data_IF_950096393035
#
_entry.id   IF_950096393035
#
_cell.length_a   1.000
_cell.length_b   1.000
_cell.length_c   1.000
_cell.angle_alpha   90.00
_cell.angle_beta   90.00
_cell.angle_gamma   90.00
#
_symmetry.space_group_name_H-M   'P 1'
#
loop_
_entity.id
_entity.type
_entity.pdbx_description
1 polymer ?
#
# COMPACT_ATOMS: atom_id res chain seq x y z
N UNK A 1 -13.51 -8.58 -67.01
CA UNK A 1 -13.62 -9.34 -65.94
C UNK A 1 -12.38 -9.79 -65.54
N UNK A 2 -12.62 -10.59 -64.44
CA UNK A 2 -11.49 -10.75 -63.14
C UNK A 2 -10.14 -11.60 -63.68
N UNK A 3 -9.25 -11.57 -63.43
CA UNK A 3 -8.83 -11.77 -62.28
C UNK A 3 -7.27 -11.53 -61.78
N UNK A 4 -7.25 -11.04 -60.25
CA UNK A 4 -6.18 -11.08 -59.28
C UNK A 4 -4.99 -11.31 -59.82
N UNK A 5 -3.26 -11.23 -59.69
CA UNK A 5 -2.62 -11.01 -58.44
C UNK A 5 -2.10 -11.95 -58.13
N UNK A 6 -0.61 -11.62 -57.95
CA UNK A 6 0.47 -12.79 -56.71
C UNK A 6 1.84 -11.84 -57.01
N UNK A 7 1.72 -11.22 -55.58
CA UNK A 7 2.90 -11.29 -54.37
C UNK A 7 4.54 -10.47 -54.89
N UNK A 8 5.13 -9.88 -54.53
CA UNK A 8 6.26 -9.21 -54.03
C UNK A 8 6.58 -9.56 -52.49
N UNK A 9 7.35 -10.27 -52.73
CA UNK A 9 7.84 -10.17 -51.37
C UNK A 9 9.00 -9.44 -50.56
N UNK A 10 8.30 -8.50 -49.43
CA UNK A 10 8.94 -7.51 -48.67
C UNK A 10 10.01 -7.96 -47.55
N UNK A 11 11.28 -7.61 -47.89
CA UNK A 11 12.48 -8.30 -47.02
C UNK A 11 12.40 -7.75 -45.62
N UNK A 12 12.22 -8.57 -44.51
CA UNK A 12 12.05 -8.16 -43.36
C UNK A 12 13.20 -8.88 -42.54
N UNK A 13 14.07 -8.27 -42.23
CA UNK A 13 15.36 -9.20 -40.85
C UNK A 13 14.61 -8.19 -39.57
N UNK A 14 14.49 -9.45 -38.82
CA UNK A 14 14.16 -8.96 -37.27
C UNK A 14 15.54 -8.63 -36.59
N UNK A 15 15.87 -7.80 -36.66
CA UNK A 15 16.61 -7.87 -35.40
C UNK A 15 16.18 -7.50 -34.03
N UNK A 16 16.29 -8.89 -33.43
CA UNK A 16 15.89 -9.16 -31.96
C UNK A 16 16.40 -8.83 -31.04
N UNK A 17 16.70 -7.61 -30.40
CA UNK A 17 17.45 -7.13 -29.67
C UNK A 17 17.37 -7.22 -28.49
N UNK A 18 17.20 -8.54 -27.58
CA UNK A 18 17.26 -8.90 -26.05
C UNK A 18 18.18 -7.69 -25.27
N UNK A 19 17.73 -7.01 -24.57
CA UNK A 19 17.86 -6.77 -23.82
C UNK A 19 16.91 -6.25 -22.89
N UNK A 20 17.70 -7.66 -22.13
CA UNK A 20 17.19 -8.26 -20.11
C UNK A 20 18.04 -7.45 -19.57
N UNK A 21 17.82 -6.87 -18.54
CA UNK A 21 18.28 -6.22 -17.82
C UNK A 21 17.89 -5.17 -16.50
N UNK A 22 17.24 -4.94 -15.39
CA UNK A 22 17.42 -3.81 -14.88
C UNK A 22 14.88 -3.39 -15.15
N UNK A 23 14.19 -4.46 -14.88
CA UNK A 23 12.78 -4.36 -14.24
C UNK A 23 13.20 -4.25 -12.79
N UNK A 24 14.04 -2.95 -12.57
CA UNK A 24 13.55 -2.66 -11.23
C UNK A 24 12.11 -2.85 -11.06
N UNK A 25 11.25 -3.76 -10.24
CA UNK A 25 9.59 -4.19 -10.24
C UNK A 25 9.73 -3.38 -9.30
N UNK A 26 9.72 -1.90 -9.56
CA UNK A 26 8.24 -0.94 -8.76
C UNK A 26 6.96 -1.44 -8.65
N UNK A 27 7.57 -2.18 -7.66
CA UNK A 27 6.01 -2.87 -7.33
C UNK A 27 5.04 -1.32 -6.34
N UNK A 28 4.46 -0.94 -7.46
CA UNK A 28 3.42 0.13 -7.21
C UNK A 28 2.72 -0.78 -5.31
N UNK A 29 2.59 0.49 -4.90
CA UNK A 29 1.78 0.35 -3.39
C UNK A 29 0.16 -0.37 -4.33
N UNK A 30 -0.14 -1.34 -3.71
CA UNK A 30 -1.62 -2.04 -4.37
C UNK A 30 -2.54 -1.05 -2.89
N UNK A 31 -4.12 -1.02 -3.27
CA UNK A 31 -4.73 -0.25 -2.20
C UNK A 31 -5.11 -1.39 -1.23
N UNK A 32 -4.96 -1.67 -0.20
CA UNK A 32 -5.19 -2.42 0.92
C UNK A 32 -6.83 -2.46 0.78
N UNK A 33 -6.89 -4.07 0.87
CA UNK A 33 -8.88 -4.09 0.97
C UNK A 33 -8.91 -3.95 2.66
N UNK A 34 -10.13 -3.01 2.67
CA UNK A 34 -10.70 -2.83 4.12
C UNK A 34 -11.52 -4.34 4.15
N UNK A 35 -10.75 -5.94 5.14
CA UNK A 35 -11.16 -6.47 5.72
C UNK A 35 -12.02 -5.87 6.87
N UNK A 36 -13.80 -5.64 7.18
CA UNK A 36 -14.13 -5.66 8.56
C UNK A 36 -14.29 -6.86 8.89
N UNK A 37 -13.19 -7.61 9.65
CA UNK A 37 -13.46 -9.06 9.89
C UNK A 37 -13.71 -9.14 11.15
N UNK A 38 -14.48 -10.03 12.03
CA UNK A 38 -14.64 -10.01 13.12
C UNK A 38 -13.27 -11.06 14.08
N UNK A 39 -12.40 -10.91 13.60
CA UNK A 39 -11.26 -12.05 13.36
C UNK A 39 -10.05 -11.30 13.09
N UNK A 40 -10.11 -9.92 13.35
CA UNK A 40 -8.71 -9.38 12.84
C UNK A 40 -7.66 -9.34 14.04
N UNK A 41 -6.61 -10.30 13.75
CA UNK A 41 -5.94 -10.59 14.55
C UNK A 41 -6.13 -11.68 15.77
N UNK A 42 -7.13 -12.35 15.65
CA UNK A 42 -7.66 -13.55 16.89
C UNK A 42 -6.60 -14.80 17.32
N UNK A 43 -5.47 -14.45 16.49
CA UNK A 43 -3.76 -15.37 16.70
C UNK A 43 -2.87 -14.30 17.72
N UNK A 44 -2.99 -14.39 18.97
CA UNK A 44 -2.03 -14.22 20.05
C UNK A 44 -0.61 -13.24 19.94
N UNK A 45 -0.61 -12.72 18.63
CA UNK A 45 1.04 -11.80 19.20
C UNK A 45 0.35 -10.00 18.65
N UNK A 46 0.53 -9.77 19.48
CA UNK A 46 -0.12 -8.00 19.48
C UNK A 46 1.54 -7.00 19.80
N UNK A 47 1.85 -6.59 18.64
CA UNK A 47 3.09 -5.35 18.93
C UNK A 47 2.43 -3.84 18.42
N UNK A 48 3.05 -2.93 19.31
CA UNK A 48 3.04 -1.86 19.06
C UNK A 48 4.18 -1.18 18.45
N UNK A 49 3.71 -0.36 17.36
CA UNK A 49 4.78 0.07 16.54
C UNK A 49 4.53 1.83 16.28
N UNK A 50 5.81 2.63 16.17
CA UNK A 50 5.44 4.18 15.81
C UNK A 50 4.98 4.01 14.49
N UNK A 51 4.34 4.67 14.24
CA UNK A 51 3.42 5.71 12.98
C UNK A 51 3.94 6.95 12.47
N UNK A 52 4.41 7.50 11.82
CA UNK A 52 4.90 8.51 11.10
C UNK A 52 3.93 9.67 11.10
N UNK A 53 4.30 10.78 12.04
CA UNK A 53 3.05 11.81 11.69
C UNK A 53 3.34 12.85 10.71
N UNK A 54 4.48 13.04 9.76
CA UNK A 54 5.15 13.48 9.35
C UNK A 54 5.16 13.22 7.60
N UNK A 55 4.63 13.76 6.41
CA UNK A 55 3.87 13.26 5.37
C UNK A 55 5.44 13.29 4.48
N UNK A 56 5.96 12.25 3.95
CA UNK A 56 7.37 11.64 3.45
C UNK A 56 8.10 10.78 4.43
N UNK A 57 7.57 11.46 5.82
CA UNK A 57 8.44 10.50 6.78
C UNK A 57 8.05 8.86 6.84
N UNK A 58 9.13 7.56 6.85
CA UNK A 58 8.98 5.91 7.06
C UNK A 58 9.83 6.18 8.39
N UNK A 59 8.78 4.74 9.39
CA UNK A 59 9.65 4.31 10.29
C UNK A 59 9.83 3.23 9.90
N UNK A 60 11.21 2.25 10.57
CA UNK A 60 11.54 0.56 9.88
C UNK A 60 11.49 0.07 11.26
N UNK A 61 11.00 -1.37 11.23
CA UNK A 61 10.65 -2.25 11.93
C UNK A 61 10.82 -3.75 11.56
N UNK A 62 11.05 -4.70 12.56
CA UNK A 62 11.62 -5.91 12.47
C UNK A 62 9.85 -6.64 12.32
N UNK A 63 9.96 -7.25 11.65
CA UNK A 63 8.60 -8.38 10.71
C UNK A 63 8.48 -9.54 12.26
N UNK A 64 6.97 -9.67 12.54
CA UNK A 64 7.17 -11.16 13.02
C UNK A 64 7.76 -12.49 12.51
N UNK A 65 7.55 -12.52 10.97
CA UNK A 65 8.47 -13.75 10.67
C UNK A 65 9.74 -13.21 10.26
N UNK A 66 10.39 -12.38 10.41
CA UNK A 66 11.73 -11.78 9.92
C UNK A 66 11.77 -11.04 8.94
N UNK A 67 12.86 -10.05 8.60
CA UNK A 67 12.87 -9.28 8.15
C UNK A 67 12.29 -7.90 8.18
N UNK A 68 12.80 -7.01 7.68
CA UNK A 68 12.78 -5.48 8.03
C UNK A 68 11.45 -4.73 7.33
N UNK A 69 10.09 -4.71 7.87
CA UNK A 69 8.97 -3.58 7.27
C UNK A 69 9.05 -2.26 7.56
N UNK A 70 8.27 -1.54 7.08
CA UNK A 70 8.24 -0.32 7.09
C UNK A 70 6.70 0.21 6.75
N UNK A 71 6.77 1.56 7.80
CA UNK A 71 5.56 2.49 7.33
C UNK A 71 5.97 3.74 7.39
N UNK A 72 4.92 4.20 5.68
CA UNK A 72 5.42 5.77 5.00
C UNK A 72 4.02 6.44 5.35
N UNK A 73 4.36 7.63 5.76
CA UNK A 73 3.40 8.47 5.70
C UNK A 73 3.45 9.09 4.26
N UNK A 74 2.17 8.61 3.40
CA UNK A 74 2.26 8.78 2.04
C UNK A 74 1.89 9.89 1.80
N UNK A 75 0.44 10.27 2.21
CA UNK A 75 -0.82 11.92 2.14
C UNK A 75 -0.86 11.52 2.88
N UNK A 76 -1.52 13.41 2.76
CA UNK A 76 -2.65 13.64 3.67
C UNK A 76 -3.85 14.40 2.49
N UNK A 77 -4.72 14.09 2.56
CA UNK A 77 -5.65 14.56 1.37
C UNK A 77 -6.80 15.28 2.20
N UNK A 78 -7.95 16.14 1.69
CA UNK A 78 -9.33 16.34 1.71
C UNK A 78 -10.03 15.32 1.64
N UNK A 79 -10.54 14.42 2.67
CA UNK A 79 -11.45 13.45 2.50
C UNK A 79 -13.12 13.84 1.31
N UNK A 80 -13.07 15.16 1.85
CA UNK A 80 -14.24 16.25 1.05
C UNK A 80 -13.92 17.66 0.10
N UNK A 81 -14.27 17.27 -1.16
CA UNK A 81 -13.91 18.40 -1.50
C UNK A 81 -14.49 19.91 -1.12
N UNK A 82 -13.82 20.84 -0.59
CA UNK A 82 -14.29 22.09 -0.03
C UNK A 82 -14.80 21.72 1.84
N UNK A 83 -14.57 20.79 1.90
CA UNK A 83 -14.40 20.38 3.49
C UNK A 83 -12.62 20.48 4.06
N UNK A 84 -12.36 21.16 4.76
CA UNK A 84 -10.57 21.57 5.52
C UNK A 84 -11.11 20.50 6.43
N UNK A 85 -12.32 20.51 7.15
CA UNK A 85 -12.54 19.57 8.35
C UNK A 85 -11.80 18.51 8.88
N UNK A 86 -12.50 17.72 7.84
CA UNK A 86 -11.37 16.03 7.51
C UNK A 86 -10.70 15.87 6.61
N UNK A 87 -9.83 15.31 6.81
CA UNK A 87 -8.41 14.39 6.25
C UNK A 87 -8.35 13.34 5.80
N UNK A 88 -7.93 12.36 4.60
CA UNK A 88 -7.42 11.12 4.60
C UNK A 88 -6.42 11.02 4.76
N UNK A 89 -5.77 10.01 5.74
CA UNK A 89 -4.26 9.68 5.91
C UNK A 89 -3.90 8.47 5.23
N UNK A 90 -3.19 8.58 4.25
CA UNK A 90 -2.59 7.19 3.52
C UNK A 90 -1.28 7.15 4.02
N UNK A 91 -1.20 5.52 4.42
CA UNK A 91 0.34 5.44 5.04
C UNK A 91 0.27 3.93 3.98
N UNK A 92 1.46 4.14 3.31
CA UNK A 92 1.99 2.74 2.85
C UNK A 92 2.75 1.37 3.63
N UNK A 93 2.46 0.71 3.77
CA UNK A 93 3.15 -0.48 4.69
C UNK A 93 3.84 -1.29 3.33
N UNK A 94 5.31 -1.07 3.53
CA UNK A 94 6.24 -2.33 2.93
C UNK A 94 6.91 -3.24 3.93
N UNK A 95 6.22 -4.80 3.58
CA UNK A 95 6.25 -5.87 4.39
C UNK A 95 7.77 -6.89 3.80
N UNK A 96 8.50 -5.71 3.03
CA UNK A 96 9.95 -6.05 2.18
C UNK A 96 10.03 -7.50 1.86
N UNK A 97 10.58 -8.44 2.01
CA UNK A 97 10.87 -9.81 1.58
C UNK A 97 9.82 -10.76 2.04
N UNK A 98 8.79 -10.75 3.37
CA UNK A 98 7.62 -11.45 3.54
C UNK A 98 6.70 -11.77 2.31
N UNK A 99 6.42 -12.66 1.67
CA UNK A 99 5.35 -12.49 0.64
C UNK A 99 3.65 -12.93 1.53
N UNK A 100 3.76 -13.08 2.93
CA UNK A 100 2.31 -13.34 3.61
C UNK A 100 1.55 -12.13 3.64
N UNK A 101 0.88 -12.16 4.53
CA UNK A 101 -0.07 -10.83 5.14
C UNK A 101 0.07 -10.66 6.43
N UNK A 102 0.17 -9.52 6.75
CA UNK A 102 -0.01 -9.15 7.87
C UNK A 102 -1.50 -8.49 8.45
N UNK A 103 -1.69 -7.93 9.45
CA UNK A 103 -2.74 -7.69 9.72
C UNK A 103 -2.41 -6.04 10.39
N UNK A 104 -2.96 -4.91 10.24
CA UNK A 104 -2.76 -3.84 10.91
C UNK A 104 -3.77 -3.10 11.42
N UNK A 105 -4.27 -2.99 12.72
CA UNK A 105 -4.62 -2.01 13.48
C UNK A 105 -4.41 -0.80 13.61
N UNK A 106 -5.43 0.21 12.94
CA UNK A 106 -5.26 1.50 12.81
C UNK A 106 -6.29 2.49 13.38
N UNK A 107 -5.59 3.23 14.78
CA UNK A 107 -7.28 4.04 15.20
C UNK A 107 -7.71 4.96 14.31
N UNK A 108 -8.88 5.10 14.81
CA UNK A 108 -9.69 6.19 14.00
C UNK A 108 -10.01 7.47 15.12
N UNK A 109 -10.23 8.60 14.11
CA UNK A 109 -10.73 9.78 14.76
C UNK A 109 -11.83 9.91 15.49
N UNK A 110 -13.20 8.58 15.29
CA UNK A 110 -14.23 8.62 16.24
C UNK A 110 -14.17 7.93 17.65
N UNK A 111 -12.73 7.39 18.67
CA UNK A 111 -12.88 7.63 19.39
C UNK A 111 -12.74 5.90 19.85
N UNK A 112 -11.33 5.72 20.20
CA UNK A 112 -10.93 3.95 20.73
C UNK A 112 -11.11 3.20 19.97
N UNK A 113 -11.99 3.04 18.76
CA UNK A 113 -12.06 2.43 17.52
C UNK A 113 -11.19 2.53 16.74
N UNK A 114 -10.57 0.67 16.50
CA UNK A 114 -9.23 0.89 15.42
C UNK A 114 -9.72 -0.12 14.19
N UNK A 115 -9.24 0.49 13.02
CA UNK A 115 -9.83 -0.39 11.43
C UNK A 115 -9.00 -1.36 11.59
N UNK A 116 -9.00 -2.24 10.90
CA UNK A 116 -8.29 -3.38 10.68
C UNK A 116 -8.14 -3.32 9.18
N UNK A 117 -6.75 -3.49 8.76
CA UNK A 117 -6.51 -3.83 7.56
C UNK A 117 -5.77 -5.10 7.21
N UNK A 118 -5.68 -5.63 6.16
CA UNK A 118 -4.82 -6.79 5.75
C UNK A 118 -3.81 -6.11 4.58
N UNK A 119 -2.20 -5.90 5.31
CA UNK A 119 -1.55 -5.35 4.25
C UNK A 119 -0.66 -6.62 3.60
N UNK A 120 -0.62 -6.56 2.71
CA UNK A 120 0.31 -7.61 1.64
C UNK A 120 1.18 -6.87 0.50
N UNK A 121 2.51 -7.27 0.60
CA UNK A 121 4.08 -6.79 0.34
C UNK A 121 3.89 -5.25 0.69
N UNK A 122 3.65 -4.47 -0.44
CA UNK A 122 3.40 -2.74 -0.75
C UNK A 122 2.40 -2.92 -0.83
N UNK A 123 1.68 -2.33 0.64
CA UNK A 123 0.21 -1.96 0.49
C UNK A 123 -0.11 -0.49 1.02
N UNK A 124 -0.75 0.58 0.11
CA UNK A 124 -1.36 1.75 0.56
C UNK A 124 -2.84 1.78 1.21
N UNK A 125 -2.50 1.90 2.86
CA UNK A 125 -4.03 1.71 4.02
C UNK A 125 -4.17 3.20 3.84
N UNK A 126 -5.50 3.63 4.18
CA UNK A 126 -5.97 4.93 3.88
C UNK A 126 -7.07 5.00 5.35
N UNK A 127 -6.72 5.89 6.31
CA UNK A 127 -7.35 6.16 7.46
C UNK A 127 -8.53 7.21 6.75
N UNK A 128 -9.82 7.50 6.35
CA UNK A 128 -10.79 8.07 5.86
C UNK A 128 -11.36 8.90 7.31
N UNK A 129 -11.79 10.38 7.15
CA UNK A 129 -12.01 11.09 8.13
C UNK A 129 -11.88 11.49 8.67
N UNK A 130 -9.82 11.71 8.82
CA UNK A 130 -9.63 12.23 9.72
C UNK A 130 -9.78 13.32 10.32
N UNK A 131 -10.21 13.69 11.20
CA UNK A 131 -10.59 15.47 12.35
C UNK A 131 -9.42 15.93 12.29
N UNK A 132 -8.97 17.10 11.59
CA UNK A 132 -7.64 17.79 11.60
C UNK A 132 -7.41 18.38 12.98
N UNK A 133 -8.41 18.63 13.99
CA UNK A 133 -8.32 18.94 15.40
C UNK A 133 -7.54 18.01 16.60
N UNK A 134 -7.91 16.69 16.21
CA UNK A 134 -7.36 15.40 16.90
C UNK A 134 -5.69 15.33 16.06
N UNK A 135 -5.00 14.68 17.35
CA UNK A 135 -3.28 14.27 17.17
C UNK A 135 -3.19 13.40 16.32
N UNK A 136 -2.53 13.61 15.49
CA UNK A 136 -2.23 12.62 14.10
C UNK A 136 -2.01 11.38 15.17
N UNK A 137 -1.83 10.35 14.31
CA UNK A 137 -1.78 9.05 14.99
C UNK A 137 -0.97 8.86 14.98
N UNK A 138 0.25 8.35 16.18
CA UNK A 138 1.90 7.93 16.11
C UNK A 138 2.10 6.44 16.38
N UNK A 139 0.98 5.56 16.54
CA UNK A 139 1.02 3.85 17.01
C UNK A 139 0.38 3.44 16.02
N UNK A 140 0.50 2.41 15.54
CA UNK A 140 0.14 0.98 14.97
C UNK A 140 0.16 -0.44 15.87
N UNK A 141 -0.78 -1.47 15.99
CA UNK A 141 -0.71 -2.13 16.23
C UNK A 141 -0.72 -3.28 15.03
N UNK A 142 0.47 -4.25 14.97
CA UNK A 142 0.26 -5.17 14.18
C UNK A 142 0.21 -6.95 14.93
N UNK A 143 -0.72 -7.09 14.33
CA UNK A 143 -1.31 -8.47 14.79
C UNK A 143 -1.19 -9.52 13.95
#
# INVERSE_FOLDING_TARGET
MVSFSFFSLSKVAPALVLLLGLADFCAAAVQCDVINSDNCGRTKHRIEHKLPTSVGSTFYIDGFHGGAMNAKFQSMTQSVAGNSQYVDLTYNFNLGAYDGTYWVLLPTSFGEANECFAVYKNCDVTIRFWDKRDTLPNYYTLV
#
